data_IF_638192843247
#
_entry.id   IF_638192843247
#
_cell.length_a   1.000
_cell.length_b   1.000
_cell.length_c   1.000
_cell.angle_alpha   90.00
_cell.angle_beta   90.00
_cell.angle_gamma   90.00
#
_symmetry.space_group_name_H-M   'P 1'
#
loop_
_entity.id
_entity.type
_entity.pdbx_description
1 polymer ?
#
# COMPACT_ATOMS: atom_id res chain seq x y z
N UNK A 1 1.78 4.95 -18.36
CA UNK A 1 2.67 4.94 -17.32
C UNK A 1 2.00 4.74 -16.38
N UNK A 2 1.40 3.40 -15.55
CA UNK A 2 0.90 2.95 -14.12
C UNK A 2 1.70 2.55 -12.98
N UNK A 3 1.99 3.53 -11.97
CA UNK A 3 2.88 3.39 -10.91
C UNK A 3 2.23 2.50 -9.46
N UNK A 4 1.01 2.42 -9.81
CA UNK A 4 0.27 1.44 -8.64
C UNK A 4 -1.14 1.34 -8.89
N UNK A 5 -1.27 -0.07 -8.17
CA UNK A 5 -2.84 -0.61 -8.56
C UNK A 5 -3.83 0.13 -8.01
N UNK A 6 -3.61 0.76 -6.81
CA UNK A 6 -4.50 1.69 -6.40
C UNK A 6 -5.14 3.31 -6.99
N UNK A 7 -3.70 3.63 -7.44
CA UNK A 7 -3.99 4.51 -8.78
C UNK A 7 -4.52 4.41 -9.36
N UNK A 8 -4.96 3.33 -10.51
CA UNK A 8 -5.89 3.09 -12.18
C UNK A 8 -7.49 2.79 -10.78
N UNK A 9 -7.44 2.19 -10.12
CA UNK A 9 -8.58 2.12 -9.66
C UNK A 9 -9.18 3.01 -9.18
N UNK A 10 -8.63 4.45 -8.48
CA UNK A 10 -9.22 5.40 -7.94
C UNK A 10 -9.29 6.15 -9.26
N UNK A 11 -8.76 5.87 -10.88
CA UNK A 11 -9.11 6.90 -11.84
C UNK A 11 -10.18 5.82 -12.42
N UNK A 12 -10.79 4.95 -12.33
CA UNK A 12 -11.31 4.08 -12.92
C UNK A 12 -12.93 3.92 -12.38
N UNK A 13 -12.57 4.86 -10.87
CA UNK A 13 -13.62 4.73 -9.83
C UNK A 13 -14.33 6.46 -10.06
N UNK A 14 -13.09 7.22 -10.44
CA UNK A 14 -13.65 8.72 -10.68
C UNK A 14 -14.53 9.32 -12.14
N UNK A 15 -13.50 8.02 -13.26
CA UNK A 15 -14.46 8.25 -14.45
C UNK A 15 -15.66 7.60 -14.31
N UNK A 16 -16.10 6.15 -13.39
CA UNK A 16 -17.16 5.67 -13.16
C UNK A 16 -18.32 6.86 -12.82
N UNK A 17 -18.41 7.57 -11.49
CA UNK A 17 -18.76 8.63 -10.92
C UNK A 17 -18.99 9.69 -11.99
N UNK A 18 -19.02 10.01 -13.40
CA UNK A 18 -19.14 11.17 -14.24
C UNK A 18 -19.79 9.87 -15.48
N UNK A 19 -20.21 8.75 -15.34
CA UNK A 19 -20.41 7.72 -16.59
C UNK A 19 -19.43 7.38 -17.43
N UNK A 20 -18.53 7.89 -17.66
CA UNK A 20 -17.09 8.03 -18.47
C UNK A 20 -16.03 6.93 -18.07
N UNK A 21 -16.43 5.79 -17.58
CA UNK A 21 -15.60 4.00 -17.13
C UNK A 21 -15.10 4.08 -18.09
N UNK A 22 -16.40 3.19 -19.24
CA UNK A 22 -15.98 3.02 -20.65
C UNK A 22 -15.60 3.17 -21.51
N UNK A 23 -15.82 4.45 -21.59
CA UNK A 23 -14.84 5.44 -22.43
C UNK A 23 -13.51 5.76 -22.01
N UNK A 24 -12.89 5.34 -20.29
CA UNK A 24 -11.87 5.72 -20.16
C UNK A 24 -11.08 4.47 -20.50
N UNK A 25 -11.60 3.40 -19.86
CA UNK A 25 -10.93 2.09 -20.49
C UNK A 25 -10.84 2.11 -21.59
N UNK A 26 -11.48 2.11 -22.69
CA UNK A 26 -11.21 1.95 -23.93
C UNK A 26 -10.26 3.24 -24.11
N UNK A 27 -10.28 4.28 -23.49
CA UNK A 27 -8.59 4.74 -24.08
C UNK A 27 -7.54 4.52 -23.41
N UNK A 28 -7.52 3.63 -22.27
CA UNK A 28 -6.20 3.21 -21.95
C UNK A 28 -5.98 1.74 -22.54
N UNK A 29 -7.31 1.36 -23.31
CA UNK A 29 -6.87 0.20 -24.19
C UNK A 29 -6.43 0.51 -25.99
N UNK A 30 -6.36 1.66 -26.10
CA UNK A 30 -6.24 2.17 -27.42
C UNK A 30 -4.35 2.34 -27.31
N UNK A 31 -3.58 2.72 -26.25
CA UNK A 31 -2.44 3.17 -25.44
C UNK A 31 -1.51 2.24 -25.39
N UNK A 32 -0.10 2.36 -25.45
CA UNK A 32 0.81 1.30 -25.18
C UNK A 32 0.96 1.48 -23.54
N UNK A 33 0.38 0.47 -22.69
CA UNK A 33 0.48 0.10 -21.25
C UNK A 33 1.80 0.21 -20.43
N UNK A 34 2.41 0.75 -19.77
CA UNK A 34 3.30 0.59 -19.03
C UNK A 34 3.01 0.32 -17.57
N UNK A 35 3.38 -1.01 -17.08
CA UNK A 35 3.30 -1.12 -15.18
C UNK A 35 4.51 -1.05 -14.12
N UNK A 36 4.91 -0.15 -13.18
CA UNK A 36 6.05 -0.47 -12.79
C UNK A 36 6.18 -1.67 -12.75
N UNK A 37 4.90 -2.99 -12.10
CA UNK A 37 5.46 -3.90 -11.60
C UNK A 37 3.71 -4.63 -11.54
N UNK A 38 3.94 -5.69 -10.59
CA UNK A 38 3.05 -7.17 -10.61
C UNK A 38 1.45 -6.34 -10.49
N UNK A 39 1.88 -5.49 -9.39
CA UNK A 39 0.23 -4.51 -8.60
C UNK A 39 -0.39 -3.58 -9.77
N UNK A 40 0.20 -2.72 -10.31
CA UNK A 40 -0.52 -2.11 -11.73
C UNK A 40 -0.83 -3.22 -12.67
N UNK A 41 0.20 -4.09 -12.74
CA UNK A 41 -0.54 -5.37 -14.26
C UNK A 41 -1.77 -5.82 -13.63
N UNK A 42 -2.10 -6.14 -12.38
CA UNK A 42 -2.82 -6.98 -11.84
C UNK A 42 -4.34 -5.82 -12.06
N UNK A 43 -4.54 -4.75 -11.50
CA UNK A 43 -5.24 -3.64 -11.75
C UNK A 43 -5.75 -3.41 -13.06
N UNK A 44 -4.96 -3.73 -14.21
CA UNK A 44 -5.09 -3.52 -15.53
C UNK A 44 -6.15 -4.92 -15.83
N UNK A 45 -5.77 -5.74 -15.51
CA UNK A 45 -6.39 -7.25 -16.01
C UNK A 45 -7.73 -7.22 -14.97
N UNK A 46 -8.16 -7.03 -14.04
CA UNK A 46 -9.30 -6.60 -13.57
C UNK A 46 -10.36 -5.33 -14.39
N UNK A 47 -9.70 -4.52 -15.46
CA UNK A 47 -10.52 -3.61 -16.23
C UNK A 47 -10.38 -4.49 -17.87
N UNK A 48 -9.92 -5.64 -17.65
CA UNK A 48 -9.97 -6.66 -19.49
C UNK A 48 -8.58 -6.15 -19.79
N UNK A 49 -7.69 -5.42 -19.37
CA UNK A 49 -6.31 -4.94 -20.05
C UNK A 49 -5.13 -5.25 -19.67
N UNK A 50 -4.01 -5.70 -20.35
CA UNK A 50 -2.62 -5.81 -20.03
C UNK A 50 -1.39 -4.99 -19.95
N UNK A 51 -0.52 -4.84 -19.12
CA UNK A 51 0.40 -4.10 -19.49
C UNK A 51 1.03 -4.41 -20.85
N UNK A 52 1.37 -3.51 -22.06
CA UNK A 52 2.44 -4.04 -22.83
C UNK A 52 3.65 -3.95 -22.26
N UNK A 53 4.21 -3.55 -21.48
CA UNK A 53 5.24 -3.20 -20.54
C UNK A 53 5.48 -3.53 -19.10
N UNK A 54 6.21 -4.69 -18.45
CA UNK A 54 6.12 -4.23 -17.24
C UNK A 54 7.69 -3.72 -16.91
N UNK A 55 7.78 -3.46 -15.93
CA UNK A 55 9.23 -2.66 -15.20
C UNK A 55 10.27 -3.74 -15.14
N UNK A 56 11.47 -4.20 -14.86
CA UNK A 56 12.09 -4.58 -14.88
C UNK A 56 12.20 -4.80 -13.49
N UNK A 57 13.02 -3.49 -12.91
CA UNK A 57 13.05 -2.98 -11.41
C UNK A 57 11.75 -1.84 -11.01
N UNK A 58 11.37 -2.39 -10.09
CA UNK A 58 9.47 -2.04 -9.53
C UNK A 58 10.07 -0.26 -8.92
N UNK A 59 10.50 0.09 -9.42
CA UNK A 59 11.20 1.65 -9.01
C UNK A 59 11.24 2.71 -9.84
N UNK A 60 10.92 3.90 -9.50
CA UNK A 60 11.09 5.15 -10.57
C UNK A 60 11.94 4.92 -11.54
N UNK A 61 13.28 4.58 -10.81
CA UNK A 61 14.76 4.25 -11.54
C UNK A 61 14.21 3.90 -12.96
N UNK A 62 13.74 1.84 -12.53
CA UNK A 62 13.15 1.08 -13.49
C UNK A 62 12.28 1.94 -14.75
N UNK A 63 11.43 2.72 -14.12
CA UNK A 63 10.39 3.25 -15.20
C UNK A 63 11.38 4.02 -15.83
N UNK A 64 12.18 4.56 -15.47
CA UNK A 64 13.30 5.64 -16.52
C UNK A 64 14.24 5.01 -17.73
N UNK A 65 14.42 4.04 -16.96
CA UNK A 65 15.82 2.62 -17.94
C UNK A 65 14.54 2.33 -18.89
N UNK A 66 13.31 1.78 -18.18
CA UNK A 66 12.38 1.02 -19.64
C UNK A 66 12.25 2.49 -20.46
N UNK A 67 11.93 3.80 -20.18
CA UNK A 67 11.55 4.22 -20.76
C UNK A 67 12.46 4.84 -22.11
N UNK A 68 13.69 4.89 -21.09
CA UNK A 68 15.06 5.11 -21.99
C UNK A 68 15.27 4.34 -23.51
N UNK A 69 14.65 3.11 -23.52
CA UNK A 69 15.14 1.95 -24.32
C UNK A 69 13.70 2.31 -25.34
N UNK A 70 13.25 3.34 -25.38
CA UNK A 70 11.66 3.79 -26.09
C UNK A 70 12.02 5.45 -26.74
N UNK A 71 11.11 5.15 -28.16
CA UNK A 71 11.34 6.83 -28.90
C UNK A 71 10.23 7.72 -28.21
N UNK A 72 10.14 8.46 -27.26
CA UNK A 72 9.15 8.91 -26.86
C UNK A 72 9.12 10.59 -27.52
N UNK A 73 9.81 10.86 -28.48
CA UNK A 73 9.62 11.98 -29.35
C UNK A 73 8.38 12.54 -29.50
N UNK A 74 7.95 13.27 -29.69
CA UNK A 74 6.26 13.82 -30.25
C UNK A 74 5.62 13.15 -29.35
N UNK A 75 5.80 11.82 -28.49
CA UNK A 75 4.89 11.11 -27.66
C UNK A 75 3.75 11.96 -26.71
N UNK A 76 2.79 11.56 -26.23
CA UNK A 76 1.79 12.14 -24.93
C UNK A 76 2.22 10.60 -24.05
N UNK A 77 2.76 11.27 -22.39
CA UNK A 77 2.54 10.21 -21.34
C UNK A 77 1.80 10.59 -20.52
N UNK A 78 0.96 9.92 -20.17
CA UNK A 78 -0.10 9.98 -19.30
C UNK A 78 0.51 8.88 -18.09
N UNK A 79 1.12 9.50 -17.07
CA UNK A 79 1.89 8.87 -16.02
C UNK A 79 0.70 9.44 -14.36
N UNK A 80 0.26 7.82 -13.94
CA UNK A 80 -0.28 7.95 -12.46
C UNK A 80 1.10 8.39 -11.39
N UNK A 81 0.87 9.00 -10.81
CA UNK A 81 1.76 9.60 -9.41
C UNK A 81 1.09 8.58 -8.71
N UNK A 82 1.57 8.55 -7.49
CA UNK A 82 1.32 8.45 -5.75
C UNK A 82 1.78 9.38 -5.12
N UNK A 83 1.04 9.85 -3.42
CA UNK A 83 1.49 10.66 -2.43
C UNK A 83 2.60 10.08 -1.79
N UNK A 84 3.17 10.65 -1.47
CA UNK A 84 4.04 11.22 -0.41
C UNK A 84 5.92 10.39 -1.10
N UNK A 85 6.18 11.09 -2.64
CA UNK A 85 7.36 10.40 -3.13
C UNK A 85 7.55 11.43 -3.78
N UNK A 86 8.35 12.27 -3.91
CA UNK A 86 9.51 13.34 -5.30
C UNK A 86 9.04 12.41 -6.79
N UNK A 87 8.54 13.04 -7.24
CA UNK A 87 8.31 12.46 -8.81
C UNK A 87 9.49 13.25 -9.94
N UNK A 88 10.05 14.34 -9.30
CA UNK A 88 10.87 15.16 -10.24
C UNK A 88 11.77 14.62 -11.22
N UNK A 89 12.31 13.11 -10.97
CA UNK A 89 13.26 12.59 -11.79
C UNK A 89 12.34 12.07 -13.25
N UNK A 90 10.91 11.73 -12.91
CA UNK A 90 10.09 10.84 -13.91
C UNK A 90 9.64 12.38 -14.63
N UNK A 91 9.41 13.56 -14.00
CA UNK A 91 8.56 14.72 -14.49
C UNK A 91 9.31 15.75 -15.63
N UNK A 92 10.65 15.06 -15.40
CA UNK A 92 11.76 15.98 -15.89
C UNK A 92 12.37 14.82 -16.90
N UNK A 93 12.50 13.94 -16.90
CA UNK A 93 13.17 13.05 -18.19
C UNK A 93 12.62 12.24 -19.22
N UNK A 94 10.98 12.63 -18.63
CA UNK A 94 10.25 12.36 -19.72
C UNK A 94 10.36 13.27 -20.84
N UNK A 95 9.84 14.68 -20.55
CA UNK A 95 9.78 15.61 -21.20
C UNK A 95 11.69 15.81 -21.89
N UNK A 96 12.71 15.69 -21.32
CA UNK A 96 14.17 15.72 -21.51
C UNK A 96 13.91 14.64 -22.73
N UNK A 97 13.44 13.28 -22.90
CA UNK A 97 13.50 12.86 -24.09
C UNK A 97 12.64 13.25 -25.26
N UNK A 98 11.99 14.47 -25.22
CA UNK A 98 11.18 15.00 -26.30
C UNK A 98 10.15 14.43 -26.29
N UNK A 99 8.90 14.13 -24.86
CA UNK A 99 7.71 14.14 -24.93
C UNK A 99 7.15 14.82 -24.06
N UNK A 100 6.02 14.83 -23.88
CA UNK A 100 5.02 15.33 -23.14
C UNK A 100 4.40 15.07 -22.14
N UNK A 101 4.23 15.16 -20.86
CA UNK A 101 3.73 14.44 -19.53
C UNK A 101 2.60 14.92 -18.84
N UNK A 102 1.47 13.89 -18.93
CA UNK A 102 0.19 14.46 -18.22
C UNK A 102 0.43 13.70 -16.50
N UNK A 103 0.47 13.98 -15.63
CA UNK A 103 0.80 13.59 -14.60
C UNK A 103 -0.54 13.60 -13.98
N UNK A 104 -0.95 12.73 -13.12
CA UNK A 104 -2.44 12.56 -12.74
C UNK A 104 -1.72 11.65 -10.89
N UNK A 105 -2.48 12.82 -10.16
CA UNK A 105 -2.33 12.02 -9.03
C UNK A 105 -3.83 11.92 -8.37
N UNK A 106 -4.19 10.91 -8.32
CA UNK A 106 -5.70 10.58 -8.33
C UNK A 106 -6.11 10.17 -6.46
N UNK A 107 -5.16 10.06 -5.74
CA UNK A 107 -5.27 10.07 -4.21
C UNK A 107 -4.40 11.03 -3.59
N UNK A 108 -4.64 11.37 -2.43
CA UNK A 108 -3.54 11.80 -1.54
C UNK A 108 -3.87 10.64 -0.14
N UNK A 109 -2.93 10.37 1.08
CA UNK A 109 -3.02 10.32 2.15
C UNK A 109 -3.54 11.07 3.07
N UNK A 110 -5.07 11.17 3.42
CA UNK A 110 -5.48 11.91 4.33
C UNK A 110 -4.80 11.51 5.75
N UNK A 111 -4.11 12.29 6.26
CA UNK A 111 -3.77 12.05 7.87
C UNK A 111 -4.50 12.02 8.86
N UNK A 112 -6.02 12.67 9.00
CA UNK A 112 -6.51 12.87 9.87
C UNK A 112 -7.79 11.92 9.94
N UNK A 113 -8.37 11.90 8.06
CA UNK A 113 -8.89 10.23 8.35
C UNK A 113 -8.31 9.10 9.09
N UNK A 114 -7.09 8.72 8.81
CA UNK A 114 -6.30 7.70 9.03
C UNK A 114 -5.56 7.41 10.87
N UNK A 115 -5.81 8.80 11.41
CA UNK A 115 -6.20 8.69 12.95
C UNK A 115 -7.25 8.51 13.30
N UNK A 116 -8.23 8.96 13.03
CA UNK A 116 -9.76 8.66 13.41
C UNK A 116 -10.10 7.00 13.21
N UNK A 117 -9.10 6.35 12.23
CA UNK A 117 -9.34 4.89 12.04
C UNK A 117 -8.57 4.77 12.60
N UNK A 118 -7.21 4.75 13.27
CA UNK A 118 -6.43 4.62 14.12
C UNK A 118 -6.99 4.80 15.68
N UNK A 119 -7.75 5.31 16.18
CA UNK A 119 -8.53 5.44 17.41
C UNK A 119 -9.72 4.53 17.38
N UNK A 120 -10.49 4.62 16.41
CA UNK A 120 -11.68 3.36 15.88
C UNK A 120 -11.04 1.94 16.30
N UNK A 121 -9.97 1.64 15.54
CA UNK A 121 -9.28 0.65 15.55
C UNK A 121 -8.61 -0.17 17.06
N UNK A 122 -8.06 1.06 18.17
CA UNK A 122 -7.71 1.25 19.31
C UNK A 122 -8.66 0.95 20.22
N UNK A 123 -10.44 1.52 19.87
CA UNK A 123 -11.48 1.40 20.65
C UNK A 123 -11.93 -0.07 20.24
N UNK A 124 -12.32 -0.71 19.24
CA UNK A 124 -12.32 -2.17 18.91
C UNK A 124 -11.39 -3.27 19.74
N UNK A 125 -10.07 -2.86 19.76
CA UNK A 125 -9.18 -3.81 20.50
C UNK A 125 -8.98 -3.59 22.26
N UNK A 126 -9.65 -2.28 22.24
CA UNK A 126 -9.98 -1.97 24.07
C UNK A 126 -11.35 -2.60 24.41
N UNK A 127 -12.04 -3.03 23.48
CA UNK A 127 -13.39 -3.37 23.54
C UNK A 127 -13.64 -4.99 23.80
N UNK A 128 -12.62 -5.54 22.84
CA UNK A 128 -12.17 -7.35 22.73
C UNK A 128 -13.34 -7.22 21.64
N UNK A 129 -13.10 -6.63 20.78
CA UNK A 129 -13.71 -6.87 19.35
C UNK A 129 -12.91 -7.29 18.50
N UNK A 130 -11.59 -7.77 18.45
CA UNK A 130 -10.15 -7.68 18.25
C UNK A 130 -9.70 -8.73 18.56
N UNK A 131 -9.38 -10.24 17.93
CA UNK A 131 -9.12 -11.22 18.85
C UNK A 131 -7.31 -10.94 18.26
N UNK A 132 -6.89 -10.32 17.49
CA UNK A 132 -5.53 -10.71 16.98
C UNK A 132 -5.20 -9.52 16.06
N UNK A 133 -4.30 -8.27 16.15
CA UNK A 133 -3.68 -7.82 15.06
C UNK A 133 -2.19 -7.95 14.27
N UNK A 134 -2.49 -7.21 13.07
CA UNK A 134 -1.01 -7.86 12.33
C UNK A 134 -0.60 -6.31 11.89
N UNK A 135 1.08 -6.61 12.17
CA UNK A 135 1.70 -5.90 11.92
C UNK A 135 2.99 -5.97 11.16
N UNK A 136 2.65 -5.14 9.84
CA UNK A 136 3.63 -5.77 8.90
C UNK A 136 4.79 -4.38 8.51
N UNK A 137 5.16 -3.56 9.43
CA UNK A 137 6.31 -2.51 9.01
C UNK A 137 6.55 -2.41 10.86
N UNK A 138 7.60 -1.30 10.98
CA UNK A 138 7.79 -0.59 12.28
C UNK A 138 7.45 0.58 11.87
N UNK A 139 7.06 0.81 11.15
CA UNK A 139 5.84 2.49 10.92
C UNK A 139 4.35 2.42 11.60
N UNK A 140 4.03 1.44 11.17
CA UNK A 140 2.65 0.69 11.81
C UNK A 140 2.52 0.57 13.41
N UNK A 141 3.60 0.37 14.49
CA UNK A 141 3.60 0.36 15.89
C UNK A 141 4.26 1.88 15.95
N UNK A 142 5.09 2.41 15.32
CA UNK A 142 5.00 3.79 15.96
C UNK A 142 4.01 4.68 15.18
N UNK A 143 3.06 4.64 14.59
CA UNK A 143 2.59 5.50 14.44
C UNK A 143 1.13 5.07 15.03
N UNK A 144 0.81 3.81 15.56
CA UNK A 144 -0.23 3.22 16.86
C UNK A 144 0.14 4.06 17.69
N UNK A 145 1.10 4.01 18.45
CA UNK A 145 1.53 4.95 19.31
C UNK A 145 1.34 6.30 19.81
N UNK A 146 2.06 7.06 18.62
CA UNK A 146 1.87 8.08 18.07
C UNK A 146 0.54 8.80 18.47
N UNK A 147 -0.51 8.35 17.30
CA UNK A 147 -1.71 8.47 17.53
C UNK A 147 -2.34 8.68 18.75
N UNK A 148 -2.08 6.89 19.70
CA UNK A 148 -2.69 7.61 20.84
C UNK A 148 -2.06 8.59 21.74
N UNK A 149 -0.90 8.99 21.95
CA UNK A 149 -0.26 10.15 22.31
C UNK A 149 -1.38 11.36 22.20
N UNK A 150 -1.45 11.80 20.77
CA UNK A 150 -2.38 12.80 20.06
C UNK A 150 -3.69 12.84 20.67
N UNK A 151 -4.25 11.34 20.65
CA UNK A 151 -5.57 11.35 20.92
C UNK A 151 -5.86 11.08 22.81
N UNK A 152 -4.85 11.05 23.49
CA UNK A 152 -4.63 11.14 24.91
C UNK A 152 -6.01 9.11 25.00
N UNK A 153 -5.26 8.28 24.22
CA UNK A 153 -5.76 7.36 24.28
C UNK A 153 -5.04 5.87 24.50
N UNK A 154 -3.55 5.81 25.11
CA UNK A 154 -2.60 5.27 25.45
C UNK A 154 -3.26 4.32 26.00
N UNK A 155 -3.90 4.58 27.25
CA UNK A 155 -4.45 3.18 28.46
C UNK A 155 -5.40 2.21 27.45
N UNK A 156 -5.74 2.73 26.56
CA UNK A 156 -6.74 1.97 25.80
C UNK A 156 -5.97 1.06 24.93
N UNK A 157 -5.27 1.80 24.23
CA UNK A 157 -4.38 1.05 23.17
C UNK A 157 -3.68 -0.03 24.25
N UNK A 158 -3.31 0.23 25.45
CA UNK A 158 -2.31 -0.73 26.16
C UNK A 158 -3.55 -2.23 26.55
N UNK A 159 -4.70 -1.23 26.63
CA UNK A 159 -5.38 -2.12 27.05
C UNK A 159 -5.74 -3.01 26.26
N UNK A 160 -6.05 -3.00 25.19
CA UNK A 160 -6.47 -3.44 24.24
C UNK A 160 -5.51 -4.71 23.40
N UNK A 161 -4.08 -4.04 23.52
CA UNK A 161 -3.58 -4.64 23.02
C UNK A 161 -2.70 -6.38 23.90
N UNK A 162 -3.19 -6.08 25.56
CA UNK A 162 -2.94 -6.72 26.29
C UNK A 162 -4.06 -7.73 26.23
N UNK A 163 -4.91 -7.64 25.61
CA UNK A 163 -6.48 -8.40 25.32
C UNK A 163 -5.98 -9.08 23.71
N UNK A 164 -5.58 -8.49 22.95
CA UNK A 164 -5.70 -8.94 21.00
C UNK A 164 -4.55 -10.00 20.80
N UNK A 165 -4.02 -10.46 20.21
CA UNK A 165 -3.32 -11.06 20.01
C UNK A 165 -2.14 -10.06 19.33
N UNK A 166 -0.82 -10.30 19.25
CA UNK A 166 0.08 -9.45 18.65
C UNK A 166 1.14 -9.76 17.52
N UNK A 167 0.53 -9.93 16.32
CA UNK A 167 1.08 -11.16 15.47
C UNK A 167 2.14 -10.07 14.50
N UNK A 168 3.53 -10.28 14.26
CA UNK A 168 4.15 -9.35 13.85
C UNK A 168 5.07 -10.27 12.49
N UNK A 169 5.37 -9.37 10.92
CA UNK A 169 5.60 -10.08 10.01
C UNK A 169 7.23 -10.10 10.10
N UNK A 170 8.15 -9.72 11.67
CA UNK A 170 9.48 -10.05 11.81
C UNK A 170 10.04 -9.37 12.77
N UNK A 171 11.45 -9.77 12.63
CA UNK A 171 12.15 -8.83 13.91
C UNK A 171 12.59 -7.22 13.83
N UNK A 172 12.67 -6.82 13.07
CA UNK A 172 12.34 -5.46 12.84
C UNK A 172 10.92 -4.86 13.38
N UNK A 173 9.96 -5.48 13.33
CA UNK A 173 8.78 -5.12 13.81
C UNK A 173 8.35 -5.50 15.28
N UNK A 174 9.04 -6.87 15.78
CA UNK A 174 8.97 -7.05 16.80
C UNK A 174 9.74 -6.29 17.91
N UNK A 175 11.25 -5.61 17.75
CA UNK A 175 12.11 -4.77 17.90
C UNK A 175 11.53 -3.66 18.48
N UNK A 176 10.70 -2.96 17.18
CA UNK A 176 9.84 -1.83 17.49
C UNK A 176 8.68 -2.15 18.75
N UNK A 177 8.26 -3.03 18.62
CA UNK A 177 7.33 -3.52 19.42
C UNK A 177 7.80 -3.71 21.27
N UNK A 178 8.87 -4.33 21.10
CA UNK A 178 9.77 -4.48 22.50
C UNK A 178 10.26 -3.13 22.84
N UNK A 179 10.72 -2.23 22.16
CA UNK A 179 11.17 -0.84 22.35
C UNK A 179 10.18 0.16 22.98
N UNK A 180 8.37 -0.10 22.76
CA UNK A 180 7.66 0.49 23.41
C UNK A 180 7.36 -0.46 24.42
N UNK A 181 7.73 -1.43 25.05
CA UNK A 181 7.40 -2.71 26.32
C UNK A 181 5.68 -3.12 25.80
N UNK A 182 5.76 -3.24 24.32
CA UNK A 182 5.02 -4.50 23.63
C UNK A 182 5.51 -5.93 23.43
N UNK A 183 4.93 -6.59 23.68
CA UNK A 183 4.97 -8.01 23.13
C UNK A 183 4.86 -8.63 21.54
N UNK A 184 5.46 -9.80 21.51
CA UNK A 184 5.07 -10.49 20.49
C UNK A 184 4.67 -11.97 20.19
N UNK A 185 3.41 -12.07 20.23
CA UNK A 185 2.49 -13.21 20.21
C UNK A 185 2.96 -14.48 19.37
N UNK A 186 2.66 -13.85 18.16
CA UNK A 186 2.92 -14.85 17.05
C UNK A 186 3.97 -14.09 15.50
N UNK A 187 4.61 -15.10 15.06
CA UNK A 187 5.63 -14.58 14.12
C UNK A 187 5.64 -15.84 13.35
N UNK A 188 5.69 -15.14 11.74
CA UNK A 188 5.82 -16.24 10.75
C UNK A 188 6.85 -17.10 10.95
N UNK A 189 6.72 -18.73 10.44
CA UNK A 189 8.30 -19.54 11.19
C UNK A 189 9.14 -19.82 9.70
N UNK A 190 10.08 -20.00 9.98
CA UNK A 190 11.53 -20.66 9.07
C UNK A 190 11.84 -19.07 8.82
N UNK A 191 11.73 -18.27 9.37
CA UNK A 191 11.95 -17.01 8.83
C UNK A 191 11.34 -16.39 7.12
N UNK A 192 10.37 -16.67 7.23
CA UNK A 192 9.20 -16.24 5.76
C UNK A 192 9.03 -15.20 6.04
N UNK A 193 9.33 -14.01 6.58
CA UNK A 193 9.15 -13.16 6.31
C UNK A 193 7.77 -11.87 5.38
N UNK A 194 6.49 -12.64 5.15
CA UNK A 194 5.62 -11.89 4.15
C UNK A 194 4.08 -12.80 4.42
N UNK A 195 3.42 -12.36 4.05
CA UNK A 195 1.84 -12.08 4.25
C UNK A 195 1.67 -13.55 4.75
N UNK A 196 1.97 -14.30 3.68
CA UNK A 196 0.92 -15.68 3.51
C UNK A 196 1.57 -16.30 4.71
N UNK A 197 2.47 -16.86 5.20
CA UNK A 197 3.13 -17.11 6.20
C UNK A 197 2.74 -16.74 7.54
N UNK A 198 2.62 -15.38 7.49
CA UNK A 198 1.95 -14.69 9.06
C UNK A 198 0.80 -14.88 8.93
N UNK A 199 0.15 -14.97 7.88
CA UNK A 199 -1.51 -15.07 8.19
C UNK A 199 -1.78 -16.95 8.55
N UNK A 200 -1.25 -17.92 8.00
CA UNK A 200 -1.29 -19.36 8.56
C UNK A 200 -0.62 -18.84 10.31
N UNK A 201 0.36 -18.70 10.18
CA UNK A 201 0.51 -18.62 11.81
C UNK A 201 -0.38 -18.02 12.55
N UNK A 202 -1.08 -16.87 12.03
CA UNK A 202 -2.44 -16.38 13.03
C UNK A 202 -3.49 -17.27 12.99
N UNK A 203 -3.66 -17.84 12.14
CA UNK A 203 -4.92 -18.93 11.67
C UNK A 203 -5.06 -20.35 12.79
N UNK A 204 -3.03 -20.52 13.05
CA UNK A 204 -3.12 -21.75 13.69
C UNK A 204 -3.31 -21.28 15.48
N UNK A 205 -2.84 -20.22 15.43
CA UNK A 205 -3.00 -19.07 16.97
C UNK A 205 -4.48 -18.78 17.55
N UNK A 206 -4.78 -18.46 16.73
CA UNK A 206 -6.46 -18.51 16.81
C UNK A 206 -7.40 -19.58 16.67
N UNK A 207 -7.17 -20.71 16.46
CA UNK A 207 -7.92 -22.22 16.08
C UNK A 207 -7.12 -22.92 17.33
N UNK A 208 -6.03 -22.25 18.29
CA UNK A 208 -5.87 -23.06 18.86
C UNK A 208 -7.01 -23.57 20.69
N UNK A 209 -7.17 -24.12 20.82
CA UNK A 209 -8.40 -24.72 21.92
C UNK A 209 -7.84 -23.43 23.13
N UNK A 210 -8.27 -22.71 23.50
CA UNK A 210 -7.71 -21.95 24.91
C UNK A 210 -7.30 -22.85 25.82
N UNK A 211 -6.15 -22.65 26.30
CA UNK A 211 -5.70 -23.87 27.56
C UNK A 211 -6.99 -23.66 28.73
N UNK A 212 -7.02 -25.27 29.26
CA UNK A 212 -7.76 -25.36 30.52
C UNK A 212 -6.60 -25.01 31.83
#
# INVERSE_FOLDING_TARGET
MLTTGEGLRRLVTAARQVGLDQAFITAIGKSRRFARGPKPGKALREIGLEATITTEKPTSEGILETLARLDLRGRRVGLQLYPDRDHGALLGEIPAQGASVDPVLPYIYDTSAAEDHIVGAIEEMAQGRVDAVALTSSGQVRRLVEVSGIHRCEDRLRAGLERARIASIGPVVSDQLKAYGLRTDITPANNAYFMKPLISAMAISLNAPEGR
#
